data_IF_898189257129
#
_entry.id   IF_898189257129
#
_cell.length_a   1.000
_cell.length_b   1.000
_cell.length_c   1.000
_cell.angle_alpha   90.00
_cell.angle_beta   90.00
_cell.angle_gamma   90.00
#
_symmetry.space_group_name_H-M   'P 1'
#
loop_
_entity.id
_entity.type
_entity.pdbx_description
1 polymer ?
#
# COMPACT_ATOMS: atom_id res chain seq x y z
N UNK A 1 73.80 23.20 29.47
CA UNK A 1 72.60 23.62 29.12
C UNK A 1 72.14 22.25 28.59
N UNK A 2 71.25 21.48 29.09
CA UNK A 2 70.12 20.13 28.33
C UNK A 2 68.77 20.55 28.51
N UNK A 3 67.90 20.69 27.71
CA UNK A 3 66.73 20.90 27.73
C UNK A 3 66.06 19.62 27.14
N UNK A 4 65.77 18.35 27.76
CA UNK A 4 64.40 17.17 26.74
C UNK A 4 63.55 17.52 27.45
N UNK A 5 62.47 17.40 25.78
CA UNK A 5 61.03 17.96 26.15
C UNK A 5 60.63 16.25 25.96
N UNK A 6 60.00 15.96 26.93
CA UNK A 6 59.05 14.44 26.61
C UNK A 6 58.18 14.74 25.11
N UNK A 7 57.62 13.81 24.21
CA UNK A 7 56.83 13.70 22.90
C UNK A 7 55.82 13.35 23.62
N UNK A 8 55.02 14.12 23.30
CA UNK A 8 52.73 13.79 23.72
C UNK A 8 52.76 12.55 22.58
N UNK A 9 52.59 11.52 22.64
CA UNK A 9 51.45 10.47 22.20
C UNK A 9 50.18 10.71 21.85
N UNK A 10 49.82 11.39 20.71
CA UNK A 10 48.39 11.61 20.81
C UNK A 10 47.90 10.17 20.39
N UNK A 11 47.28 9.22 21.14
CA UNK A 11 46.03 8.26 20.94
C UNK A 11 44.95 8.63 20.18
N UNK A 12 44.46 8.63 18.95
CA UNK A 12 43.09 8.79 18.45
C UNK A 12 42.43 7.92 18.59
N UNK A 13 41.56 7.23 19.27
CA UNK A 13 40.66 6.34 19.47
C UNK A 13 39.43 6.64 18.65
N UNK A 14 39.78 5.81 17.07
CA UNK A 14 38.76 5.79 16.12
C UNK A 14 37.39 4.96 16.58
N UNK A 15 36.60 5.43 17.59
CA UNK A 15 35.21 5.38 17.65
C UNK A 15 34.35 4.18 15.92
N UNK A 16 34.63 3.08 16.05
CA UNK A 16 33.39 2.81 14.54
C UNK A 16 32.49 2.89 14.90
N UNK A 17 31.48 4.08 15.25
CA UNK A 17 29.72 3.57 15.47
C UNK A 17 29.62 2.91 14.12
N UNK A 18 29.30 1.37 14.36
CA UNK A 18 28.12 0.62 13.56
C UNK A 18 27.02 1.58 13.66
N UNK A 19 26.54 2.01 12.67
CA UNK A 19 25.21 2.24 12.43
C UNK A 19 24.38 1.12 12.21
N UNK A 20 23.57 0.88 13.22
CA UNK A 20 22.13 -0.50 13.17
C UNK A 20 21.46 0.60 12.81
N UNK A 21 20.99 0.62 11.07
CA UNK A 21 20.03 1.11 10.45
C UNK A 21 19.02 -0.48 11.18
N UNK A 22 18.18 0.22 11.90
CA UNK A 22 16.70 0.14 12.06
C UNK A 22 16.26 -1.07 11.14
N UNK A 23 15.71 -1.96 11.60
CA UNK A 23 14.75 -2.34 10.16
C UNK A 23 13.61 -1.55 9.75
N UNK A 24 13.77 -1.31 8.06
CA UNK A 24 12.37 -0.39 7.81
C UNK A 24 11.45 -0.94 8.03
N UNK A 25 10.41 -0.69 9.52
CA UNK A 25 9.15 -1.24 9.64
C UNK A 25 8.25 -1.14 8.39
N UNK A 26 7.33 -2.18 7.55
CA UNK A 26 6.36 -1.80 6.81
C UNK A 26 5.78 -0.80 7.55
N UNK A 27 5.12 0.03 6.55
CA UNK A 27 3.96 1.60 6.97
C UNK A 27 2.97 0.91 6.22
N UNK A 28 1.49 1.64 6.51
CA UNK A 28 0.26 1.15 6.11
C UNK A 28 -0.45 2.19 6.30
N UNK A 29 -1.15 2.52 5.31
CA UNK A 29 -2.31 3.48 5.46
C UNK A 29 -3.21 4.09 4.81
N UNK A 30 -4.53 4.68 5.47
CA UNK A 30 -5.62 5.22 4.21
C UNK A 30 -5.46 6.28 3.82
N UNK A 31 -5.41 6.96 2.40
CA UNK A 31 -4.52 7.99 1.67
C UNK A 31 -5.87 8.34 0.90
N UNK A 32 -5.56 9.63 0.59
CA UNK A 32 -6.74 9.81 -0.61
C UNK A 32 -6.61 9.33 -2.46
N UNK A 33 -5.33 8.91 -2.52
CA UNK A 33 -5.23 8.75 -3.62
C UNK A 33 -4.03 7.59 -3.78
N UNK A 34 -3.68 7.00 -4.42
CA UNK A 34 -2.43 5.80 -5.05
C UNK A 34 -1.04 6.79 -5.28
N UNK A 35 -0.13 6.82 -5.22
CA UNK A 35 1.38 6.93 -6.05
C UNK A 35 1.38 5.88 -6.50
N UNK A 36 2.43 5.74 -7.95
CA UNK A 36 2.91 5.18 -8.52
C UNK A 36 1.93 5.16 -9.98
N UNK A 37 2.12 3.79 -10.52
CA UNK A 37 1.01 3.16 -11.79
C UNK A 37 0.50 2.35 -11.58
N UNK A 38 -0.67 2.27 -12.21
CA UNK A 38 -1.51 1.20 -12.11
C UNK A 38 -1.35 0.15 -12.94
N UNK A 39 -0.57 -1.01 -12.09
CA UNK A 39 -0.55 -2.41 -12.66
C UNK A 39 -1.50 -3.14 -13.13
N UNK A 40 -2.75 -2.85 -12.08
CA UNK A 40 -4.12 -4.08 -12.47
C UNK A 40 -5.16 -2.93 -12.20
N UNK A 41 -6.18 -2.84 -12.98
CA UNK A 41 -7.01 -3.04 -12.94
C UNK A 41 -8.70 -3.83 -13.08
N UNK A 42 -10.14 -3.66 -12.73
CA UNK A 42 -11.13 -4.82 -12.73
C UNK A 42 -12.66 -3.82 -12.52
N UNK A 43 -13.37 -4.28 -13.40
CA UNK A 43 -14.61 -4.04 -13.42
C UNK A 43 -15.91 -4.47 -12.45
N UNK A 44 -16.51 -3.28 -11.91
CA UNK A 44 -16.89 -3.84 -10.82
C UNK A 44 -18.61 -3.98 -11.31
N UNK A 45 -19.46 -4.99 -11.58
CA UNK A 45 -20.31 -5.49 -12.51
C UNK A 45 -21.36 -5.58 -11.05
N UNK A 46 -23.06 -5.29 -11.09
CA UNK A 46 -24.04 -5.90 -10.32
C UNK A 46 -24.64 -7.33 -11.33
N UNK A 47 -25.27 -7.68 -10.58
CA UNK A 47 -26.01 -8.94 -11.05
C UNK A 47 -27.03 -8.23 -12.07
N UNK A 48 -27.06 -8.49 -13.26
CA UNK A 48 -27.50 -8.15 -14.71
C UNK A 48 -26.65 -7.15 -15.63
N UNK A 49 -25.28 -7.11 -15.32
CA UNK A 49 -24.33 -6.65 -16.01
C UNK A 49 -24.54 -5.08 -16.46
N UNK A 50 -24.67 -4.22 -15.37
CA UNK A 50 -24.24 -3.27 -15.04
C UNK A 50 -23.00 -2.61 -14.40
N UNK A 51 -22.48 -2.28 -15.06
CA UNK A 51 -21.35 -1.78 -14.54
C UNK A 51 -21.33 -0.41 -13.43
N UNK A 52 -21.06 -0.72 -12.15
CA UNK A 52 -21.10 0.50 -11.31
C UNK A 52 -19.80 0.91 -10.79
N UNK A 53 -18.91 0.24 -10.91
CA UNK A 53 -17.46 0.64 -11.15
C UNK A 53 -15.81 0.18 -11.57
N UNK A 54 -15.29 0.55 -10.81
CA UNK A 54 -13.59 -0.20 -10.93
C UNK A 54 -13.00 -0.20 -9.54
N UNK A 55 -11.85 -1.33 -9.56
CA UNK A 55 -10.84 -1.25 -8.78
C UNK A 55 -9.35 -1.12 -9.31
N UNK A 56 -8.62 -0.26 -9.24
CA UNK A 56 -7.46 -0.36 -9.54
C UNK A 56 -6.55 -1.00 -8.45
N UNK A 57 -5.39 -1.67 -8.71
CA UNK A 57 -4.17 -2.00 -8.21
C UNK A 57 -3.26 -0.76 -8.56
N UNK A 58 -2.51 0.12 -7.56
CA UNK A 58 -1.51 0.56 -7.79
C UNK A 58 -0.06 0.26 -7.66
N UNK A 59 0.99 0.35 -8.33
CA UNK A 59 2.40 -0.04 -7.70
C UNK A 59 3.48 1.28 -7.65
N UNK A 60 3.81 1.67 -6.56
CA UNK A 60 5.58 2.60 -6.69
C UNK A 60 6.77 1.03 -6.37
N UNK A 61 7.60 2.09 -7.05
CA UNK A 61 8.98 1.17 -6.39
C UNK A 61 9.86 1.75 -5.48
N UNK A 62 9.33 3.01 -4.78
CA UNK A 62 9.59 3.85 -3.93
C UNK A 62 9.71 3.63 -2.68
N UNK A 63 10.53 3.85 -1.66
CA UNK A 63 10.17 3.20 0.07
C UNK A 63 10.14 1.66 -0.40
N UNK A 64 11.47 0.80 -1.14
CA UNK A 64 11.00 -0.55 -0.84
C UNK A 64 9.76 -1.33 -1.58
N UNK A 65 8.86 -0.19 -2.04
CA UNK A 65 7.81 -1.03 -3.01
C UNK A 65 7.12 -0.62 -2.42
N UNK A 66 5.60 -0.18 -2.85
CA UNK A 66 4.26 0.34 -1.93
C UNK A 66 3.43 -0.10 -3.28
N UNK A 67 2.88 -1.09 -2.47
CA UNK A 67 0.80 -1.30 -3.26
C UNK A 67 0.32 -0.82 -2.27
N UNK A 68 -0.94 -0.37 -3.67
CA UNK A 68 -2.22 0.77 -3.33
C UNK A 68 -3.16 0.25 -3.81
N UNK A 69 -4.60 0.06 -3.49
CA UNK A 69 -5.68 -0.24 -4.05
C UNK A 69 -6.32 0.76 -3.49
N UNK A 70 -7.36 1.14 -4.77
CA UNK A 70 -8.29 2.05 -4.92
C UNK A 70 -9.41 1.71 -5.49
N UNK A 71 -11.28 1.38 -5.04
CA UNK A 71 -12.02 1.25 -5.66
C UNK A 71 -12.41 2.78 -5.90
N UNK A 72 -13.40 2.97 -7.05
CA UNK A 72 -13.98 4.17 -7.73
C UNK A 72 -15.71 3.55 -7.81
N UNK A 73 -16.57 4.33 -7.64
CA UNK A 73 -18.21 4.08 -7.92
C UNK A 73 -18.51 4.76 -9.05
N UNK A 74 -19.26 4.52 -9.90
CA UNK A 74 -20.17 5.22 -11.08
C UNK A 74 -21.20 5.74 -10.59
N UNK A 75 -21.54 5.18 -9.04
CA UNK A 75 -23.30 5.27 -8.65
C UNK A 75 -23.27 7.14 -7.79
N UNK A 76 -22.36 7.73 -7.30
CA UNK A 76 -22.13 8.62 -6.62
C UNK A 76 -22.96 8.37 -5.18
N UNK A 77 -23.39 9.16 -5.15
CA UNK A 77 -24.09 9.50 -3.42
C UNK A 77 -25.34 8.26 -3.59
N UNK A 78 -25.64 7.46 -4.63
CA UNK A 78 -26.56 6.11 -4.70
C UNK A 78 -26.12 4.80 -4.12
N UNK A 79 -24.87 5.20 -3.76
CA UNK A 79 -24.46 3.99 -3.37
C UNK A 79 -24.21 3.67 -1.56
N UNK A 80 -24.68 2.09 -1.13
CA UNK A 80 -25.31 2.18 0.09
C UNK A 80 -23.58 2.02 0.76
N UNK A 81 -22.45 2.02 0.31
CA UNK A 81 -20.93 1.91 0.81
C UNK A 81 -20.21 1.44 -0.38
N UNK A 82 -18.86 1.70 0.16
CA UNK A 82 -17.39 1.48 -1.15
C UNK A 82 -16.35 0.38 -0.49
N UNK A 83 -15.97 -0.45 -1.15
CA UNK A 83 -14.83 -0.96 -0.27
C UNK A 83 -13.40 -1.09 -0.98
N UNK A 84 -12.08 -0.98 -0.49
CA UNK A 84 -11.17 -1.34 -1.17
C UNK A 84 -10.05 -2.37 0.04
N UNK A 85 -9.40 -3.52 -0.77
CA UNK A 85 -9.20 -4.24 0.67
C UNK A 85 -7.93 -4.61 -0.64
N UNK A 86 -6.54 -4.65 0.03
CA UNK A 86 -5.16 -5.28 -0.28
C UNK A 86 -4.85 -6.06 0.69
N UNK A 87 -4.46 -7.33 0.37
CA UNK A 87 -3.29 -8.14 1.01
C UNK A 87 -2.00 -8.54 0.27
N UNK A 88 -1.20 -8.60 1.08
CA UNK A 88 0.24 -9.16 0.97
C UNK A 88 0.88 -10.63 0.85
N UNK A 89 1.37 -11.06 0.70
CA UNK A 89 1.48 -12.58 0.69
C UNK A 89 2.21 -12.77 1.94
N UNK A 90 2.67 -11.74 2.59
CA UNK A 90 3.69 -12.36 3.52
C UNK A 90 2.58 -11.99 5.22
N UNK A 91 1.52 -11.90 4.54
CA UNK A 91 0.26 -11.77 5.78
C UNK A 91 0.07 -10.36 5.75
N UNK A 92 0.28 -9.38 5.96
CA UNK A 92 0.01 -8.00 5.25
C UNK A 92 -1.85 -8.00 5.17
N UNK A 93 -2.40 -7.32 5.62
CA UNK A 93 -3.42 -6.26 5.16
C UNK A 93 -3.58 -5.29 5.21
N UNK A 94 -4.77 -4.39 4.18
CA UNK A 94 -5.30 -3.08 5.31
C UNK A 94 -6.45 -3.16 3.81
N UNK A 95 -7.88 -2.04 4.72
CA UNK A 95 -9.02 -2.38 4.06
C UNK A 95 -9.58 -0.84 4.28
N UNK A 96 -10.29 -0.01 3.48
CA UNK A 96 -10.71 0.88 3.89
C UNK A 96 -12.52 0.69 3.02
N UNK A 97 -13.25 0.09 4.20
CA UNK A 97 -14.58 -0.21 4.07
C UNK A 97 -15.46 0.45 4.42
N UNK A 98 -15.97 1.96 4.24
CA UNK A 98 -16.92 2.61 4.63
C UNK A 98 -17.97 2.50 3.88
N UNK A 99 -19.16 2.62 4.64
CA UNK A 99 -20.56 3.19 4.44
C UNK A 99 -20.84 4.35 3.58
N UNK A 100 -19.73 5.42 3.95
CA UNK A 100 -20.40 6.90 3.77
C UNK A 100 -19.45 7.54 2.63
N UNK A 101 -18.88 6.54 1.57
CA UNK A 101 -18.35 6.89 0.38
C UNK A 101 -19.08 7.13 -0.69
N UNK A 102 -19.16 8.10 -1.29
CA UNK A 102 -20.38 8.81 -2.69
C UNK A 102 -19.54 7.83 -3.55
N UNK A 103 -18.06 8.29 -3.75
CA UNK A 103 -17.39 8.24 -5.06
C UNK A 103 -16.54 7.08 -5.11
N UNK A 104 -15.20 7.17 -3.99
CA UNK A 104 -14.41 6.32 -4.08
C UNK A 104 -14.06 6.13 -2.22
N UNK A 105 -13.77 4.39 -2.42
CA UNK A 105 -12.63 4.25 -0.86
C UNK A 105 -11.65 3.76 -1.20
N UNK A 106 -10.64 4.12 -0.41
CA UNK A 106 -9.12 3.72 -0.29
C UNK A 106 -8.20 4.82 -0.63
N UNK A 107 -7.09 4.39 -1.90
CA UNK A 107 -6.07 5.15 -1.40
C UNK A 107 -5.55 3.94 -0.55
N UNK A 108 -5.76 2.19 -0.18
CA UNK A 108 -5.35 1.51 1.18
C UNK A 108 -4.00 1.20 0.43
N UNK A 109 -3.00 1.32 1.59
CA UNK A 109 -1.64 1.03 0.72
C UNK A 109 -0.89 0.43 1.91
N UNK A 110 0.26 -0.25 1.66
CA UNK A 110 1.43 -0.86 2.29
C UNK A 110 2.77 -0.91 1.73
N UNK A 111 3.46 -0.12 2.39
CA UNK A 111 5.17 -0.31 2.13
C UNK A 111 5.50 -1.80 2.11
N UNK A 112 7.49 -1.49 1.82
CA UNK A 112 7.63 -2.52 1.84
C UNK A 112 7.65 -3.84 1.55
N UNK A 113 6.75 -3.86 0.42
CA UNK A 113 6.44 -4.78 0.09
C UNK A 113 6.88 -5.39 -1.76
N UNK A 114 8.02 -5.21 -1.68
CA UNK A 114 8.44 -5.24 -3.13
C UNK A 114 9.04 -6.77 -2.93
N UNK A 115 9.08 -7.34 -4.22
CA UNK A 115 9.11 -8.96 -4.62
C UNK A 115 7.69 -10.12 -3.79
N UNK A 116 7.14 -9.22 -2.95
CA UNK A 116 6.00 -9.79 -2.65
C UNK A 116 4.82 -9.68 -3.54
N UNK A 117 3.49 -10.90 -4.02
CA UNK A 117 2.45 -10.98 -4.52
C UNK A 117 1.27 -10.29 -3.33
N UNK A 118 0.37 -9.74 -4.23
CA UNK A 118 -0.74 -9.20 -3.86
C UNK A 118 -1.78 -9.72 -4.41
N UNK A 119 -3.11 -9.71 -3.54
CA UNK A 119 -4.42 -10.06 -3.56
C UNK A 119 -5.31 -8.62 -3.60
N UNK A 120 -6.00 -8.26 -4.21
CA UNK A 120 -7.00 -7.23 -3.92
C UNK A 120 -8.41 -7.22 -4.44
N UNK A 121 -9.30 -6.57 -3.66
CA UNK A 121 -10.67 -6.65 -4.27
C UNK A 121 -11.29 -5.03 -3.70
N UNK A 122 -12.50 -4.72 -4.98
CA UNK A 122 -13.12 -3.56 -4.89
C UNK A 122 -14.47 -3.77 -4.35
N UNK A 123 -15.11 -3.50 -3.78
CA UNK A 123 -16.78 -3.76 -3.61
C UNK A 123 -17.61 -2.54 -4.02
N UNK A 124 -18.66 -2.40 -4.45
CA UNK A 124 -19.47 -1.39 -4.79
C UNK A 124 -20.50 -1.58 -4.01
N UNK A 125 -21.96 -1.31 -2.98
CA UNK A 125 -22.73 -1.62 -2.62
C UNK A 125 -24.30 -1.10 -3.48
N UNK A 126 -24.93 -1.67 -3.71
CA UNK A 126 -26.70 -0.78 -4.08
C UNK A 126 -27.59 -1.59 -3.92
N UNK A 127 -28.56 -0.74 -3.25
CA UNK A 127 -29.51 -1.76 -2.70
C UNK A 127 -29.62 -3.04 -2.47
N UNK A 128 -28.41 -3.19 -1.47
CA UNK A 128 -28.02 -3.92 -0.69
C UNK A 128 -27.59 -5.33 -1.67
N UNK A 129 -26.87 -5.08 -3.14
CA UNK A 129 -26.62 -5.63 -3.68
C UNK A 129 -25.30 -5.15 -4.18
N UNK A 130 -24.04 -6.83 -3.92
CA UNK A 130 -22.45 -6.24 -3.80
C UNK A 130 -22.10 -6.65 -5.28
N UNK A 131 -21.66 -5.77 -5.71
CA UNK A 131 -20.38 -5.41 -6.90
C UNK A 131 -19.24 -5.97 -6.78
N UNK A 132 -18.66 -6.53 -7.22
CA UNK A 132 -17.29 -7.02 -6.77
C UNK A 132 -16.39 -6.97 -7.94
N UNK A 133 -15.02 -6.98 -7.60
CA UNK A 133 -14.31 -7.03 -8.81
C UNK A 133 -12.74 -7.03 -8.30
N UNK A 134 -11.54 -7.40 -9.41
CA UNK A 134 -10.16 -7.66 -8.42
C UNK A 134 -9.80 -8.97 -7.80
N UNK A 135 -8.49 -9.18 -8.04
CA UNK A 135 -7.98 -10.55 -8.19
C UNK A 135 -7.97 -11.44 -6.51
N UNK A 136 -8.27 -11.78 -5.72
CA UNK A 136 -8.36 -11.78 -4.38
C UNK A 136 -8.61 -13.26 -4.27
N UNK A 137 -9.22 -14.33 -5.20
CA UNK A 137 -8.60 -15.14 -5.63
C UNK A 137 -7.08 -16.20 -5.44
N UNK A 138 -6.66 -15.16 -6.10
CA UNK A 138 -5.28 -15.86 -6.04
C UNK A 138 -4.16 -15.10 -5.97
N UNK A 139 -2.82 -15.17 -5.74
CA UNK A 139 -1.57 -14.34 -5.26
C UNK A 139 -1.44 -13.87 -6.56
N UNK A 140 -0.90 -12.95 -6.93
CA UNK A 140 -0.55 -12.02 -8.30
C UNK A 140 0.43 -10.66 -8.41
N UNK A 141 0.41 -9.87 -9.41
CA UNK A 141 1.22 -8.91 -9.48
C UNK A 141 2.21 -8.74 -8.51
N UNK A 142 3.56 -8.95 -8.56
CA UNK A 142 4.47 -9.19 -7.91
C UNK A 142 5.49 -8.46 -8.39
N UNK A 143 5.80 -7.91 -7.51
CA UNK A 143 6.62 -6.27 -7.92
C UNK A 143 7.30 -5.87 -6.51
#
# INVERSE_FOLDING_TARGET
MRLTRPIAALLAAVCSTVLFASPASAAEGISSSCSGTVVAQDTLWLPGGNQVGRVELWYSSANGGTNCVITHSYLGSRTDGIGAYLWIQDGRNIADASSSYDSYAGGAWISNASGLCVKYKGEVVLDGTVATGGRWGSWGNCG
#
